data_IF_536794635422
#
_entry.id   IF_536794635422
#
_cell.length_a   1.000
_cell.length_b   1.000
_cell.length_c   1.000
_cell.angle_alpha   90.00
_cell.angle_beta   90.00
_cell.angle_gamma   90.00
#
_symmetry.space_group_name_H-M   'P 1'
#
loop_
_entity.id
_entity.type
_entity.pdbx_description
1 polymer ?
#
# COMPACT_ATOMS: atom_id res chain seq x y z
N UNK A 1 -14.84 -25.59 25.22
CA UNK A 1 -16.30 -25.43 25.39
C UNK A 1 -16.17 -24.48 23.71
N UNK A 2 -16.95 -24.72 23.13
CA UNK A 2 -17.67 -24.85 22.17
C UNK A 2 -18.47 -22.62 22.51
N UNK A 3 -17.99 -21.80 22.21
CA UNK A 3 -18.96 -20.53 22.72
C UNK A 3 -20.62 -20.86 21.69
N UNK A 4 -21.54 -20.60 21.58
CA UNK A 4 -22.88 -20.55 20.98
C UNK A 4 -23.00 -19.38 20.43
N UNK A 5 -22.50 -18.32 20.25
CA UNK A 5 -22.06 -17.03 19.39
C UNK A 5 -21.00 -16.63 19.14
N UNK A 6 -20.63 -16.34 17.69
CA UNK A 6 -19.32 -16.03 17.15
C UNK A 6 -19.17 -14.77 18.06
N UNK A 7 -17.22 -13.71 18.06
CA UNK A 7 -16.93 -12.79 18.68
C UNK A 7 -16.77 -12.35 17.25
N UNK A 8 -17.15 -10.86 16.99
CA UNK A 8 -17.20 -10.08 15.09
C UNK A 8 -15.78 -9.89 14.85
N UNK A 9 -14.74 -9.84 16.56
CA UNK A 9 -13.32 -9.65 16.14
C UNK A 9 -12.71 -10.96 15.96
N UNK A 10 -13.36 -12.16 15.73
CA UNK A 10 -12.51 -13.12 15.40
C UNK A 10 -12.88 -13.27 13.98
N UNK A 11 -13.33 -12.35 13.11
CA UNK A 11 -13.90 -12.48 11.58
C UNK A 11 -12.73 -10.65 11.47
N UNK A 12 -11.95 -10.25 12.14
CA UNK A 12 -11.65 -8.57 11.88
C UNK A 12 -12.86 -7.91 11.76
N UNK A 13 -13.71 -8.19 12.34
CA UNK A 13 -14.75 -7.31 12.56
C UNK A 13 -15.02 -6.62 13.55
N UNK A 14 -15.17 -4.83 13.46
CA UNK A 14 -15.20 -3.57 14.81
C UNK A 14 -16.73 -3.82 15.01
N UNK A 15 -17.48 -4.25 16.14
CA UNK A 15 -18.62 -3.96 16.66
C UNK A 15 -18.72 -2.14 16.28
N UNK A 16 -18.10 -1.28 16.63
CA UNK A 16 -18.33 0.07 16.08
C UNK A 16 -18.07 0.12 14.70
N UNK A 17 -17.65 -0.36 14.10
CA UNK A 17 -17.00 0.12 12.94
C UNK A 17 -17.16 -0.86 11.80
N UNK A 18 -17.86 -1.86 12.02
CA UNK A 18 -17.66 -2.74 10.83
C UNK A 18 -16.97 -3.53 10.34
N UNK A 19 -16.33 -3.44 8.72
CA UNK A 19 -15.33 -4.09 8.20
C UNK A 19 -14.07 -3.14 8.20
N UNK A 20 -14.09 -1.58 8.85
CA UNK A 20 -13.51 -0.50 9.19
C UNK A 20 -12.37 -0.79 10.44
N UNK A 21 -11.15 -0.98 10.50
CA UNK A 21 -10.65 -1.37 11.88
C UNK A 21 -10.95 -0.47 12.94
N UNK A 22 -11.02 -1.06 14.08
CA UNK A 22 -11.03 -0.37 15.13
C UNK A 22 -10.02 0.74 15.44
N UNK A 23 -8.82 0.49 14.96
CA UNK A 23 -8.01 1.35 14.89
C UNK A 23 -7.52 2.56 13.99
N UNK A 24 -7.44 3.94 13.75
CA UNK A 24 -7.10 4.75 12.82
C UNK A 24 -5.84 4.12 11.87
N UNK A 25 -6.27 3.96 10.84
CA UNK A 25 -4.92 3.59 9.51
C UNK A 25 -3.84 4.60 9.44
N UNK A 26 -2.64 3.41 9.53
CA UNK A 26 -1.37 4.13 9.90
C UNK A 26 -1.06 5.13 8.86
N UNK A 27 -1.02 6.67 9.52
CA UNK A 27 -0.64 7.70 8.74
C UNK A 27 0.61 7.88 7.82
N UNK A 28 1.87 7.15 8.78
CA UNK A 28 3.36 7.36 7.87
C UNK A 28 3.92 5.82 7.91
N UNK A 29 4.81 5.29 7.28
CA UNK A 29 5.84 4.38 7.68
C UNK A 29 7.09 5.32 8.32
N UNK A 30 6.93 5.25 9.14
CA UNK A 30 8.35 5.44 10.26
C UNK A 30 9.54 5.35 9.87
N UNK A 31 9.81 4.30 9.36
CA UNK A 31 10.81 3.61 8.93
C UNK A 31 12.01 4.61 7.67
N UNK A 32 12.52 4.93 7.49
CA UNK A 32 13.25 5.93 6.57
C UNK A 32 13.60 5.14 5.35
N UNK A 33 13.89 4.12 5.12
CA UNK A 33 13.64 3.39 3.85
C UNK A 33 12.46 3.23 3.17
N UNK A 34 11.31 3.38 3.60
CA UNK A 34 10.36 3.35 3.07
C UNK A 34 9.78 4.78 2.45
N UNK A 35 10.54 6.04 2.73
CA UNK A 35 9.93 7.34 2.59
C UNK A 35 9.75 7.14 0.78
N UNK A 36 10.48 6.80 0.27
CA UNK A 36 10.88 6.77 -0.92
C UNK A 36 9.19 6.75 -1.59
N UNK A 37 8.30 5.47 -0.74
CA UNK A 37 7.15 5.36 -1.35
C UNK A 37 5.77 6.47 -0.59
N UNK A 38 6.01 6.56 0.54
CA UNK A 38 5.13 7.74 0.57
C UNK A 38 5.30 9.43 -0.13
N UNK A 39 6.78 9.63 -0.43
CA UNK A 39 7.16 10.77 -1.33
C UNK A 39 6.38 10.81 -2.40
N UNK A 40 6.44 9.50 -3.49
CA UNK A 40 5.83 9.44 -4.29
C UNK A 40 4.13 9.85 -3.72
N UNK A 41 3.62 8.79 -3.52
CA UNK A 41 2.24 9.38 -3.38
C UNK A 41 1.92 10.60 -2.45
N UNK A 42 2.74 10.79 -1.71
CA UNK A 42 2.46 12.17 -1.63
C UNK A 42 2.40 13.34 -2.37
N UNK A 43 2.95 13.45 -3.66
CA UNK A 43 3.08 14.47 -4.65
C UNK A 43 2.30 13.60 -5.73
N UNK A 44 1.75 12.69 -5.80
CA UNK A 44 0.99 11.77 -7.06
C UNK A 44 0.15 13.11 -7.58
N UNK A 45 -0.22 13.67 -6.91
CA UNK A 45 -1.23 14.70 -8.35
C UNK A 45 -0.38 16.07 -8.73
N UNK A 46 0.50 16.01 -8.25
CA UNK A 46 1.36 16.92 -9.32
C UNK A 46 2.38 16.10 -10.35
N UNK A 47 2.83 14.97 -9.77
CA UNK A 47 3.43 14.03 -10.69
C UNK A 47 2.48 13.36 -11.82
N UNK A 48 1.28 13.23 -11.70
CA UNK A 48 0.13 13.09 -12.44
C UNK A 48 0.18 14.14 -13.94
N UNK A 49 -0.05 15.21 -13.06
CA UNK A 49 -0.52 16.73 -13.88
C UNK A 49 1.02 17.08 -14.92
N UNK A 50 2.22 16.99 -13.90
CA UNK A 50 3.17 17.17 -15.18
C UNK A 50 3.49 15.64 -16.26
N UNK A 51 3.25 14.66 -16.06
CA UNK A 51 3.44 13.36 -16.70
C UNK A 51 4.51 12.76 -16.75
N UNK A 52 5.37 13.13 -15.51
CA UNK A 52 6.65 12.70 -14.72
C UNK A 52 6.34 11.21 -13.22
N UNK A 53 4.98 11.15 -13.02
CA UNK A 53 4.70 9.81 -12.61
C UNK A 53 5.59 8.54 -12.65
N UNK A 54 5.26 8.04 -14.15
CA UNK A 54 6.15 6.71 -14.14
C UNK A 54 7.71 6.96 -14.21
N UNK A 55 8.21 8.19 -14.75
CA UNK A 55 9.80 8.75 -14.39
C UNK A 55 10.22 8.30 -12.91
N UNK A 56 9.39 9.15 -12.08
CA UNK A 56 9.59 8.47 -10.95
C UNK A 56 9.26 7.64 -9.95
N UNK A 57 8.43 6.32 -10.52
CA UNK A 57 8.29 5.19 -10.23
C UNK A 57 9.46 4.22 -10.81
N UNK A 58 9.76 4.76 -11.67
CA UNK A 58 11.37 3.99 -12.87
C UNK A 58 12.37 4.06 -11.64
N UNK A 59 12.65 5.07 -11.07
CA UNK A 59 13.70 5.98 -10.18
C UNK A 59 13.82 5.23 -9.01
N UNK A 60 12.65 4.35 -8.73
CA UNK A 60 12.60 4.36 -7.28
C UNK A 60 13.58 3.08 -6.47
N UNK A 61 14.16 2.74 -5.91
CA UNK A 61 15.00 1.69 -5.36
C UNK A 61 13.92 0.97 -5.08
N UNK A 62 14.63 -0.79 -5.34
CA UNK A 62 14.05 -1.54 -4.83
C UNK A 62 13.65 -1.80 -3.04
N UNK A 63 12.48 -2.30 -2.78
CA UNK A 63 12.38 -1.39 -1.31
C UNK A 63 12.21 -3.25 -1.23
N UNK A 64 13.18 -3.53 0.26
CA UNK A 64 12.75 -4.85 0.92
C UNK A 64 11.57 -4.75 1.86
N UNK A 65 10.89 -5.60 2.20
CA UNK A 65 9.26 -5.96 2.92
C UNK A 65 9.79 -6.07 4.54
N UNK A 66 11.10 -6.72 4.65
CA UNK A 66 11.40 -7.63 6.14
C UNK A 66 11.33 -6.48 7.23
N UNK A 67 10.97 -5.31 7.19
CA UNK A 67 10.78 -4.38 8.16
C UNK A 67 9.23 -3.87 8.23
N UNK A 68 8.73 -4.33 7.80
CA UNK A 68 7.14 -4.45 7.52
C UNK A 68 6.20 -5.21 8.58
N UNK A 69 6.54 -5.39 10.14
CA UNK A 69 6.60 -6.02 11.11
C UNK A 69 4.66 -6.42 11.39
N UNK A 70 4.10 -5.48 11.34
CA UNK A 70 2.68 -5.71 12.10
C UNK A 70 1.15 -5.21 10.61
N UNK A 71 0.46 -5.54 11.07
CA UNK A 71 -1.11 -5.57 9.78
C UNK A 71 -1.05 -4.29 10.10
N UNK A 72 -0.92 -2.83 10.76
CA UNK A 72 -0.57 -1.57 10.20
C UNK A 72 0.25 -0.64 9.42
N UNK A 73 1.12 -1.31 8.98
CA UNK A 73 2.41 -1.18 8.32
C UNK A 73 2.44 -1.98 7.27
N UNK A 74 1.75 -3.01 7.04
CA UNK A 74 1.06 -3.61 6.12
C UNK A 74 0.31 -3.26 5.15
N UNK A 75 -0.81 -2.86 5.85
CA UNK A 75 -1.90 -2.28 5.03
C UNK A 75 -1.75 -1.03 4.63
N UNK A 76 -0.78 0.09 5.40
CA UNK A 76 0.02 1.25 4.77
C UNK A 76 0.49 1.00 3.45
N UNK A 77 1.44 0.20 3.57
CA UNK A 77 2.46 -0.16 2.09
C UNK A 77 1.77 -0.73 1.23
N UNK A 78 0.75 -1.60 1.59
CA UNK A 78 -0.13 -1.56 0.48
C UNK A 78 -0.84 -1.13 0.00
N UNK A 79 -1.88 0.10 0.45
CA UNK A 79 -2.04 1.11 0.16
C UNK A 79 -1.20 2.19 -0.76
N UNK A 80 -0.28 2.27 0.15
CA UNK A 80 0.64 3.48 -1.40
C UNK A 80 1.20 2.61 -2.48
N UNK A 81 1.72 1.38 -2.42
CA UNK A 81 1.52 0.68 -3.53
C UNK A 81 0.48 0.60 -4.82
N UNK A 82 -0.43 0.20 -4.29
CA UNK A 82 -1.54 0.29 -5.34
C UNK A 82 -2.01 1.78 -5.44
N UNK A 83 -1.90 2.80 -4.71
CA UNK A 83 -1.61 3.88 -5.57
C UNK A 83 -0.80 4.39 -6.88
N UNK A 84 0.36 3.86 -6.53
CA UNK A 84 1.57 3.88 -7.28
C UNK A 84 0.87 2.85 -8.62
N UNK A 85 0.56 1.64 -8.41
CA UNK A 85 0.16 0.09 -9.36
C UNK A 85 -0.60 1.24 -10.35
N UNK A 86 -1.91 2.06 -9.48
CA UNK A 86 -3.11 2.40 -10.80
C UNK A 86 -2.26 3.66 -11.29
N UNK A 87 -1.51 4.41 -10.76
CA UNK A 87 -1.25 5.65 -11.36
C UNK A 87 -0.26 5.12 -12.47
N UNK A 88 0.48 4.37 -12.58
CA UNK A 88 1.75 3.84 -13.51
C UNK A 88 1.10 3.27 -14.50
N UNK A 89 -0.05 2.31 -14.54
CA UNK A 89 -0.73 1.76 -15.64
C UNK A 89 -1.54 2.81 -16.30
N UNK A 90 -2.69 3.56 -15.68
CA UNK A 90 -3.44 4.04 -16.33
C UNK A 90 -2.88 5.81 -16.10
N UNK A 91 -1.74 6.44 -15.68
CA UNK A 91 -1.44 8.14 -16.40
C UNK A 91 -0.45 7.60 -16.95
N UNK A 92 -0.82 8.57 -18.51
CA UNK A 92 0.11 8.30 -19.61
C UNK A 92 -0.74 8.26 -21.01
N UNK A 93 -0.25 8.92 -22.34
CA UNK A 93 -0.71 8.76 -23.57
C UNK A 93 -2.32 7.22 -23.73
N UNK A 94 -1.19 5.74 -23.52
CA UNK A 94 -1.99 4.74 -23.27
C UNK A 94 -1.12 4.24 -22.12
N UNK A 95 -2.36 3.37 -21.41
CA UNK A 95 -1.94 2.01 -20.33
C UNK A 95 -0.86 1.24 -20.76
N UNK A 96 -0.16 1.19 -19.18
CA UNK A 96 0.56 -0.16 -19.69
C UNK A 96 0.08 -1.38 -18.88
N UNK A 97 0.30 -2.25 -19.33
CA UNK A 97 -0.04 -3.76 -18.74
C UNK A 97 1.12 -4.32 -17.78
N UNK A 98 2.17 -3.74 -17.97
CA UNK A 98 3.22 -3.80 -16.55
C UNK A 98 3.36 -2.98 -16.23
N UNK A 99 3.68 -3.01 -15.08
CA UNK A 99 4.30 -2.10 -13.26
C UNK A 99 5.61 -2.99 -13.16
N UNK A 100 6.34 -1.27 -13.02
CA UNK A 100 8.07 -2.20 -12.93
C UNK A 100 8.26 -2.91 -11.48
N UNK A 101 9.32 -3.70 -11.33
CA UNK A 101 9.72 -4.37 -10.46
C UNK A 101 9.70 -3.69 -8.89
N UNK A 102 10.11 -2.46 -8.94
CA UNK A 102 9.84 -1.82 -7.60
C UNK A 102 8.47 -1.59 -6.60
N UNK A 103 7.38 -1.91 -7.88
CA UNK A 103 6.06 -1.62 -7.34
C UNK A 103 5.27 -2.76 -7.81
N UNK A 104 5.74 -4.22 -8.00
CA UNK A 104 5.02 -5.00 -8.56
C UNK A 104 5.06 -6.36 -7.31
N UNK A 105 6.19 -6.00 -7.18
CA UNK A 105 6.94 -7.29 -6.20
C UNK A 105 6.39 -7.15 -5.04
N UNK A 106 6.78 -5.83 -4.18
CA UNK A 106 6.65 -5.92 -2.93
C UNK A 106 5.19 -6.39 -2.04
N UNK A 107 4.35 -5.87 -3.01
CA UNK A 107 2.30 -6.62 -2.77
C UNK A 107 2.25 -8.16 -2.68
N UNK A 108 3.61 -8.70 -3.26
CA UNK A 108 3.23 -10.34 -3.37
C UNK A 108 3.62 -10.73 -2.20
N UNK A 109 4.77 -10.07 -1.39
CA UNK A 109 5.19 -10.80 -0.30
C UNK A 109 3.83 -10.54 0.72
N UNK A 110 3.08 -9.97 1.11
CA UNK A 110 1.51 -9.90 1.36
C UNK A 110 0.95 -11.38 1.22
N UNK A 111 0.88 -12.04 0.16
CA UNK A 111 0.07 -13.28 0.18
C UNK A 111 0.64 -14.64 1.27
N UNK A 112 1.71 -14.01 1.83
CA UNK A 112 2.55 -15.61 3.18
C UNK A 112 1.94 -15.09 4.58
N UNK A 113 0.74 -14.10 4.71
CA UNK A 113 0.61 -14.15 6.34
C UNK A 113 -0.99 -14.07 6.11
#
# INVERSE_FOLDING_TARGET
MLRLIPMLEDYGLSAKFGFLPHEPPLVLLSDLCYNAWGNVVANLPALIRNADLRQAIDWLPMLDTSGLKDEAKWRRAYCLLCFMIQGYVWNGDLPKDRAPPQIAIPPLAVQSI
#
